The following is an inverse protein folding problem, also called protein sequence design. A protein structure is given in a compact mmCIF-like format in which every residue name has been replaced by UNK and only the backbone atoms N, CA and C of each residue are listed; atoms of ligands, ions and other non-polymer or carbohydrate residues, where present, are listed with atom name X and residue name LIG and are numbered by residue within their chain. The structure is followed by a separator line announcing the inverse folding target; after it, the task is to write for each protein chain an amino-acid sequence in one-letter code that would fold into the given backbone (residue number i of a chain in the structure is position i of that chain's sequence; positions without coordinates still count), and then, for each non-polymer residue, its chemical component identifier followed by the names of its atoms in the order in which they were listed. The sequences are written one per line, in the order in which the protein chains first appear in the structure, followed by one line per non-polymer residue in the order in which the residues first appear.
data_IF_587066740468
#
_entry.id   IF_587066740468
#
_cell.length_a   1.000
_cell.length_b   1.000
_cell.length_c   1.000
_cell.angle_alpha   90.00
_cell.angle_beta   90.00
_cell.angle_gamma   90.00
#
_symmetry.space_group_name_H-M   'P 1'
#
loop_
_entity.id
_entity.type
_entity.pdbx_description
1 polymer ?
#
# COMPACT_ATOMS: atom_id res chain seq x y z
N UNK A 1 -30.21 -3.38 -23.00
CA UNK A 1 -30.45 -3.40 -21.52
C UNK A 1 -29.37 -2.92 -20.84
N UNK A 2 -29.68 -1.71 -20.46
CA UNK A 2 -28.92 -1.12 -19.53
C UNK A 2 -27.38 -2.10 -18.99
N UNK A 3 -26.66 -1.58 -19.16
CA UNK A 3 -24.87 -2.39 -18.86
C UNK A 3 -25.32 -1.69 -17.22
N UNK A 4 -25.26 -2.55 -16.05
CA UNK A 4 -25.12 -2.07 -14.51
C UNK A 4 -23.84 -1.48 -14.68
N UNK A 5 -23.30 -0.34 -13.69
CA UNK A 5 -22.29 0.54 -13.37
C UNK A 5 -21.61 -0.34 -12.04
N UNK A 6 -20.78 -1.00 -12.19
CA UNK A 6 -20.47 -1.57 -10.87
C UNK A 6 -19.22 -0.33 -10.31
N UNK A 7 -18.78 -0.48 -8.81
CA UNK A 7 -18.20 0.27 -8.24
C UNK A 7 -16.97 -0.36 -7.55
N UNK A 8 -15.69 0.09 -8.00
CA UNK A 8 -14.02 -0.35 -7.99
C UNK A 8 -13.53 0.51 -6.99
N UNK A 9 -13.66 -0.12 -5.79
CA UNK A 9 -12.78 0.12 -4.44
C UNK A 9 -10.86 -0.16 -4.64
N UNK A 10 -10.16 1.42 -4.45
CA UNK A 10 -9.04 1.22 -4.50
C UNK A 10 -8.47 1.92 -2.83
N UNK A 11 -7.76 0.96 -1.98
CA UNK A 11 -7.20 1.33 -0.83
C UNK A 11 -5.79 1.64 -1.22
N UNK A 12 -5.02 2.79 -0.52
CA UNK A 12 -3.85 2.80 -0.44
C UNK A 12 -3.29 2.82 0.92
N UNK A 13 -2.57 1.91 1.15
CA UNK A 13 -2.03 1.87 2.81
C UNK A 13 -0.38 2.04 2.81
N UNK A 14 -0.15 2.67 3.67
CA UNK A 14 1.39 3.20 4.20
C UNK A 14 1.52 2.04 5.06
N UNK A 15 3.02 1.30 5.31
CA UNK A 15 3.58 0.42 5.92
C UNK A 15 3.57 0.55 7.37
N UNK A 16 3.77 -0.57 8.00
CA UNK A 16 3.79 -0.42 9.72
C UNK A 16 4.81 0.24 10.43
N UNK A 17 5.01 0.08 11.71
CA UNK A 17 5.91 0.96 12.38
C UNK A 17 7.26 0.25 12.22
N UNK A 18 8.34 1.51 11.40
CA UNK A 18 10.21 0.75 11.07
C UNK A 18 11.01 0.26 12.41
N UNK A 19 11.56 -0.90 12.67
CA UNK A 19 12.41 -0.77 13.53
C UNK A 19 13.94 -0.11 13.22
N UNK A 20 14.21 0.63 12.31
CA UNK A 20 14.98 2.00 12.79
C UNK A 20 14.25 3.21 13.39
N UNK A 21 13.06 3.18 13.23
CA UNK A 21 12.75 4.43 14.51
C UNK A 21 12.98 3.97 15.75
N UNK A 22 12.60 2.88 15.98
CA UNK A 22 12.48 2.33 17.33
C UNK A 22 13.40 1.89 17.95
N UNK A 23 14.47 1.66 16.95
CA UNK A 23 15.86 1.48 17.44
C UNK A 23 16.96 2.38 16.77
N UNK A 24 17.74 3.34 17.12
CA UNK A 24 17.89 4.15 16.09
C UNK A 24 19.55 3.80 16.16
N UNK A 25 20.16 2.67 16.60
CA UNK A 25 21.59 1.77 17.05
C UNK A 25 21.26 1.21 15.48
N UNK A 26 20.05 0.61 15.59
CA UNK A 26 20.05 -0.62 14.63
C UNK A 26 20.52 -0.25 13.21
N UNK A 27 20.87 1.02 12.65
CA UNK A 27 21.28 1.31 11.51
C UNK A 27 23.04 1.47 11.25
N UNK A 28 23.54 1.30 12.36
CA UNK A 28 25.19 1.30 12.38
C UNK A 28 25.45 -0.56 12.30
N UNK A 29 24.62 -1.22 12.56
CA UNK A 29 24.92 -2.84 12.39
C UNK A 29 24.13 -3.39 11.19
N UNK A 30 23.48 -2.42 10.57
CA UNK A 30 22.57 -3.31 9.37
C UNK A 30 23.32 -3.30 8.21
N UNK A 31 23.01 -4.43 7.45
CA UNK A 31 23.75 -4.99 6.37
C UNK A 31 22.69 -3.60 5.17
N UNK A 32 21.11 -3.65 5.09
CA UNK A 32 20.65 -2.87 4.07
C UNK A 32 19.75 -1.29 5.18
N UNK A 33 20.88 -0.69 5.55
CA UNK A 33 20.32 -0.11 6.33
C UNK A 33 18.74 1.33 5.89
N UNK A 34 19.08 1.01 4.74
CA UNK A 34 18.12 2.26 3.45
C UNK A 34 16.71 1.23 3.92
N UNK A 35 16.71 -0.09 4.34
CA UNK A 35 15.52 -1.22 4.05
C UNK A 35 15.54 -1.74 5.28
N UNK A 36 14.97 -0.75 6.72
CA UNK A 36 14.25 -1.69 7.90
C UNK A 36 13.20 -2.59 7.83
N UNK A 37 13.11 -3.63 8.96
CA UNK A 37 11.95 -3.94 8.42
C UNK A 37 11.18 -3.27 9.66
N UNK A 38 10.00 -4.13 9.68
CA UNK A 38 8.98 -3.73 10.79
C UNK A 38 9.63 -4.47 11.96
N UNK A 39 8.98 -3.07 13.00
CA UNK A 39 9.02 -3.72 14.26
C UNK A 39 7.72 -5.02 14.90
N UNK A 40 7.85 -5.96 15.60
CA UNK A 40 6.85 -6.70 16.66
C UNK A 40 5.33 -5.75 16.25
N UNK A 41 5.27 -4.84 17.29
CA UNK A 41 3.85 -3.58 17.29
C UNK A 41 3.76 -3.62 15.93
N UNK A 42 4.62 -3.38 14.43
CA UNK A 42 4.29 -3.21 13.75
C UNK A 42 3.51 -4.04 12.47
N UNK A 43 4.11 -5.02 12.87
CA UNK A 43 3.52 -6.63 12.54
C UNK A 43 1.77 -6.62 12.52
N UNK A 44 1.93 -6.54 14.15
CA UNK A 44 0.38 -6.47 14.83
C UNK A 44 -0.70 -5.77 14.86
N UNK A 45 -0.02 -4.15 14.67
CA UNK A 45 -0.74 -3.03 13.89
C UNK A 45 -1.35 -3.18 12.16
N UNK A 46 -0.51 -3.82 11.28
CA UNK A 46 -0.33 -4.83 9.98
C UNK A 46 -1.67 -5.78 9.94
N UNK A 47 -1.37 -6.42 10.57
CA UNK A 47 -2.64 -7.63 11.06
C UNK A 47 -3.72 -6.62 11.46
N UNK A 48 -4.08 -6.06 12.60
CA UNK A 48 -4.82 -5.22 12.82
C UNK A 48 -5.73 -4.85 11.65
N UNK A 49 -4.98 -3.91 11.18
CA UNK A 49 -5.75 -3.23 9.78
C UNK A 49 -6.13 -4.05 8.89
N UNK A 50 -5.74 -5.59 8.64
CA UNK A 50 -6.12 -6.24 7.58
C UNK A 50 -7.62 -6.67 8.14
N UNK A 51 -7.54 -6.85 9.35
CA UNK A 51 -8.91 -7.53 10.12
C UNK A 51 -9.64 -6.45 9.58
N UNK A 52 -9.63 -5.18 10.14
CA UNK A 52 -10.47 -4.20 9.92
C UNK A 52 -10.71 -4.20 8.62
N UNK A 53 -10.44 -4.41 7.80
CA UNK A 53 -10.64 -4.23 5.83
C UNK A 53 -11.05 -5.56 6.25
N UNK A 54 -11.34 -6.32 6.47
CA UNK A 54 -11.90 -7.65 6.06
C UNK A 54 -13.40 -7.29 6.59
N UNK A 55 -13.36 -6.35 7.97
CA UNK A 55 -15.05 -6.53 8.85
C UNK A 55 -15.53 -4.51 8.56
N UNK A 56 -14.64 -4.25 7.90
CA UNK A 56 -15.46 -2.58 8.10
C UNK A 56 -15.37 -2.24 6.80
N UNK A 57 -14.91 -2.74 5.73
CA UNK A 57 -14.77 -1.89 4.26
C UNK A 57 -16.24 -2.05 3.09
N UNK A 58 -17.36 -3.28 3.80
CA UNK A 58 -18.13 -3.11 3.18
C UNK A 58 -17.73 -3.78 1.70
N UNK A 59 -16.73 -4.16 1.26
CA UNK A 59 -16.41 -4.53 0.05
C UNK A 59 -14.90 -5.89 0.64
N UNK A 60 -14.95 -6.52 -0.63
CA UNK A 60 -14.04 -7.64 -0.78
C UNK A 60 -12.35 -7.01 -1.11
N UNK A 61 -11.30 -6.92 -1.05
CA UNK A 61 -9.85 -6.49 -1.46
C UNK A 61 -9.65 -8.17 -2.18
N UNK A 62 -9.38 -8.10 -3.45
CA UNK A 62 -9.10 -9.15 -4.34
C UNK A 62 -7.71 -9.09 -4.48
N UNK A 63 -7.29 -8.09 -4.54
CA UNK A 63 -5.47 -8.09 -5.12
C UNK A 63 -5.03 -7.13 -4.14
N UNK A 64 -3.69 -7.22 -3.84
CA UNK A 64 -2.78 -6.60 -3.07
C UNK A 64 -1.34 -6.24 -3.98
N UNK A 65 -1.03 -4.81 -4.09
CA UNK A 65 0.05 -4.45 -4.83
C UNK A 65 1.14 -3.79 -3.55
N UNK A 66 2.20 -4.41 -3.93
CA UNK A 66 3.22 -4.22 -2.42
C UNK A 66 4.64 -3.79 -3.19
N UNK A 67 5.01 -2.23 -2.37
CA UNK A 67 6.28 -1.67 -2.71
C UNK A 67 7.61 -2.65 -2.33
N UNK A 68 8.33 -3.05 -3.32
CA UNK A 68 9.60 -3.68 -3.12
C UNK A 68 10.53 -3.79 -1.35
N UNK A 69 10.11 -2.80 -0.83
CA UNK A 69 10.49 -2.33 0.41
C UNK A 69 10.33 -3.81 1.48
N UNK A 70 11.25 -4.00 2.21
CA UNK A 70 11.12 -5.01 3.68
C UNK A 70 10.03 -4.98 3.95
N UNK A 71 9.79 -3.41 4.99
CA UNK A 71 8.66 -3.06 5.48
C UNK A 71 7.74 -3.09 4.64
N UNK A 72 6.95 -2.74 3.60
CA UNK A 72 5.89 -2.51 2.87
C UNK A 72 5.47 -4.14 2.58
N UNK A 73 7.01 -5.37 2.11
CA UNK A 73 6.26 -6.94 2.31
C UNK A 73 6.00 -7.64 3.13
N UNK A 74 6.51 -7.10 4.42
CA UNK A 74 5.66 -7.72 5.87
C UNK A 74 4.56 -7.09 6.31
N UNK A 75 4.30 -5.57 5.77
CA UNK A 75 2.99 -5.18 6.74
C UNK A 75 1.85 -5.99 5.39
N UNK A 76 2.25 -6.00 3.96
CA UNK A 76 1.13 -6.66 3.09
C UNK A 76 1.08 -8.59 3.46
N UNK A 77 2.23 -8.94 3.87
CA UNK A 77 1.98 -10.13 4.44
C UNK A 77 0.84 -10.38 5.75
N UNK A 78 1.24 -9.49 6.97
CA UNK A 78 0.31 -9.38 7.65
C UNK A 78 -1.27 -9.12 7.44
N UNK A 79 -1.33 -7.81 6.40
CA UNK A 79 -2.78 -7.76 6.29
C UNK A 79 -3.50 -8.53 5.30
N UNK A 80 -2.64 -9.71 4.48
CA UNK A 80 -3.12 -10.38 3.69
C UNK A 80 -3.54 -11.40 4.63
N UNK A 81 -2.28 -11.87 5.56
CA UNK A 81 -3.34 -12.82 6.00
C UNK A 81 -4.56 -12.81 7.11
N UNK A 82 -4.67 -11.33 7.40
CA UNK A 82 -5.75 -11.06 7.84
C UNK A 82 -7.33 -10.96 7.13
N UNK A 83 -6.64 -10.61 5.97
CA UNK A 83 -7.61 -10.56 4.79
C UNK A 83 -7.98 -12.36 4.27
N UNK A 84 -7.37 -12.66 4.00
CA UNK A 84 -7.54 -14.49 3.81
C UNK A 84 -7.84 -15.44 5.06
N UNK A 85 -7.76 -14.88 6.67
CA UNK A 85 -8.43 -15.64 7.42
C UNK A 85 -9.63 -16.12 7.34
N UNK A 86 -9.66 -17.59 7.98
CA UNK A 86 -11.35 -18.50 7.82
C UNK A 86 -11.91 -18.27 8.80
N UNK A 87 -11.16 -18.33 9.91
CA UNK A 87 -11.45 -18.52 11.38
C UNK A 87 -12.08 -16.72 11.86
N UNK A 88 -13.47 -17.06 12.32
CA UNK A 88 -13.84 -15.93 13.31
C UNK A 88 -12.91 -15.48 14.09
N UNK A 89 -12.70 -16.45 14.97
CA UNK A 89 -11.72 -16.36 16.53
C UNK A 89 -9.83 -16.25 15.61
N UNK A 90 -9.82 -15.64 14.88
CA UNK A 90 -8.17 -14.86 14.38
C UNK A 90 -7.52 -14.36 15.25
N UNK A 91 -8.29 -13.64 16.17
CA UNK A 91 -7.58 -12.96 17.35
C UNK A 91 -7.16 -13.80 18.20
N UNK A 92 -7.96 -14.86 18.55
CA UNK A 92 -7.41 -15.29 20.02
C UNK A 92 -6.68 -16.52 19.53
N UNK A 93 -6.22 -16.75 18.56
CA UNK A 93 -5.54 -17.66 17.98
C UNK A 93 -4.13 -17.44 17.73
N UNK A 94 -4.26 -15.95 16.84
CA UNK A 94 -2.93 -15.24 17.06
C UNK A 94 -2.24 -14.59 18.35
N UNK A 95 -2.93 -14.28 19.21
CA UNK A 95 -3.27 -14.47 20.80
C UNK A 95 -2.48 -15.13 21.30
N UNK A 96 -2.56 -16.21 21.07
CA UNK A 96 -2.21 -17.67 21.96
C UNK A 96 -1.00 -18.22 21.23
N UNK A 97 -0.71 -17.13 19.95
CA UNK A 97 0.68 -18.19 19.25
C UNK A 97 -0.03 -19.26 17.79
N UNK A 98 -0.60 -19.51 18.24
CA UNK A 98 -1.63 -19.85 17.29
C UNK A 98 -1.26 -19.54 15.35
N UNK A 99 -1.66 -20.68 14.48
CA UNK A 99 -1.34 -20.45 12.93
C UNK A 99 -3.03 -20.34 12.70
N UNK A 100 -2.98 -19.27 11.53
CA UNK A 100 -4.43 -18.61 11.51
C UNK A 100 -4.27 -19.57 10.37
N UNK A 101 -5.64 -20.09 10.16
CA UNK A 101 -6.38 -21.02 8.79
C UNK A 101 -6.48 -19.85 7.69
N UNK A 102 -5.48 -19.61 6.60
CA UNK A 102 -6.02 -18.76 4.81
C UNK A 102 -6.47 -19.59 4.19
N UNK A 103 -7.71 -18.95 3.54
CA UNK A 103 -7.84 -19.35 2.22
C UNK A 103 -6.82 -18.47 1.34
N UNK A 104 -5.89 -18.62 0.63
CA UNK A 104 -5.62 -18.05 -0.68
C UNK A 104 -6.37 -17.93 -1.70
N UNK A 105 -7.30 -17.91 -2.03
CA UNK A 105 -8.07 -17.88 -3.46
C UNK A 105 -8.77 -16.07 -3.16
N UNK A 106 -8.70 -15.64 -1.82
CA UNK A 106 -9.31 -14.38 -1.60
C UNK A 106 -8.56 -13.38 -2.06
N UNK A 107 -7.19 -13.25 -1.80
CA UNK A 107 -6.40 -12.32 -2.47
C UNK A 107 -5.28 -12.81 -3.41
N UNK A 108 -4.79 -12.29 -4.01
CA UNK A 108 -3.57 -12.19 -4.93
C UNK A 108 -2.55 -10.85 -4.77
N UNK A 109 -1.46 -11.72 -4.40
CA UNK A 109 -0.26 -10.26 -4.53
C UNK A 109 0.79 -10.46 -5.43
N UNK A 110 1.16 -9.20 -5.83
CA UNK A 110 2.54 -8.85 -6.40
C UNK A 110 2.62 -7.75 -6.40
N UNK A 111 4.49 -7.56 -6.41
CA UNK A 111 5.37 -6.94 -5.75
C UNK A 111 5.46 -6.02 -7.44
N UNK A 112 5.41 -4.35 -7.30
CA UNK A 112 5.03 -3.39 -8.06
C UNK A 112 6.42 -2.29 -7.81
N UNK A 113 7.10 -2.00 -8.54
CA UNK A 113 8.38 -1.12 -8.38
C UNK A 113 8.00 0.23 -8.62
N UNK A 114 6.82 0.51 -9.47
CA UNK A 114 6.19 2.25 -8.96
C UNK A 114 5.70 2.26 -8.01
N UNK A 115 5.46 1.28 -7.01
CA UNK A 115 4.88 1.78 -5.64
C UNK A 115 6.32 2.05 -4.62
N UNK A 116 7.09 2.17 -5.21
CA UNK A 116 8.99 1.95 -4.28
C UNK A 116 8.61 3.64 -3.82
N UNK A 117 9.30 3.87 -2.35
CA UNK A 117 9.36 4.80 -1.51
C UNK A 117 10.22 5.94 -2.87
N UNK A 118 10.00 7.64 -2.24
CA UNK A 118 10.53 8.55 -3.20
C UNK A 118 12.05 8.14 -2.92
N UNK A 119 12.55 7.88 -4.61
CA UNK A 119 13.72 7.34 -4.40
C UNK A 119 15.23 8.69 -4.71
N UNK A 120 15.18 9.28 -3.58
CA UNK A 120 15.96 10.66 -3.19
C UNK A 120 16.12 10.49 -1.72
N UNK A 121 17.01 11.66 -1.56
CA UNK A 121 17.39 11.94 -0.37
C UNK A 121 15.88 12.99 0.71
N UNK A 122 15.25 12.98 0.12
CA UNK A 122 13.97 13.34 0.75
C UNK A 122 13.54 12.70 1.51
N UNK A 123 13.28 11.30 1.74
CA UNK A 123 12.90 9.97 1.99
C UNK A 123 14.24 8.76 2.51
N UNK A 124 14.95 8.89 1.81
CA UNK A 124 16.58 7.94 2.33
C UNK A 124 17.43 8.82 2.35
N UNK A 125 18.22 8.61 4.04
CA UNK A 125 19.28 9.39 4.61
C UNK A 125 20.29 9.08 3.74
N UNK A 126 21.05 10.17 3.42
CA UNK A 126 22.42 10.18 2.49
C UNK A 126 23.39 8.84 3.41
N UNK A 127 24.02 8.85 4.61
CA UNK A 127 24.16 8.02 5.42
C UNK A 127 23.72 6.46 5.70
N UNK A 128 22.71 6.54 4.56
CA UNK A 128 21.44 4.73 4.37
C UNK A 128 22.05 4.36 3.25
N UNK A 129 22.76 5.34 1.71
CA UNK A 129 22.72 4.68 0.31
C UNK A 129 23.37 3.45 0.41
N UNK A 130 23.43 2.39 0.02
CA UNK A 130 23.96 1.39 -0.28
C UNK A 130 25.15 1.91 -0.69
N UNK A 131 26.50 1.52 -0.30
CA UNK A 131 28.02 1.81 -0.37
C UNK A 131 28.24 1.37 -1.52
N UNK A 132 27.91 0.03 -2.26
CA UNK A 132 28.21 -0.74 -3.51
C UNK A 132 27.25 0.04 -4.66
N UNK A 133 26.02 1.26 -4.08
CA UNK A 133 25.58 1.81 -5.57
C UNK A 133 24.26 0.82 -5.86
N UNK A 134 24.26 0.00 -4.90
CA UNK A 134 23.35 -1.16 -5.83
C UNK A 134 21.91 -1.24 -4.93
N UNK A 135 20.58 -0.75 -5.41
CA UNK A 135 19.44 -1.10 -4.95
C UNK A 135 18.81 -2.36 -5.20
N UNK A 136 19.13 -3.76 -4.76
CA UNK A 136 18.81 -4.44 -5.28
C UNK A 136 17.58 -5.21 -3.76
N UNK A 137 16.70 -5.96 -4.89
CA UNK A 137 15.55 -6.15 -3.90
C UNK A 137 15.07 -7.72 -4.22
N UNK A 138 15.29 -8.57 -3.63
CA UNK A 138 15.08 -10.29 -3.37
C UNK A 138 13.68 -10.27 -3.39
N UNK A 139 13.35 -10.31 -4.46
CA UNK A 139 11.36 -10.68 -5.19
C UNK A 139 11.41 -11.90 -4.94
N UNK A 140 11.92 -12.85 -4.90
CA UNK A 140 11.77 -14.73 -4.38
C UNK A 140 11.71 -14.16 -2.80
N UNK A 141 12.77 -13.69 -2.00
CA UNK A 141 11.84 -13.69 -0.44
C UNK A 141 11.23 -12.77 -0.20
N UNK A 142 10.71 -11.79 -0.91
CA UNK A 142 9.65 -10.83 -0.19
C UNK A 142 8.31 -11.65 -0.31
N UNK A 143 8.36 -12.51 -1.81
CA UNK A 143 6.90 -13.49 -2.16
C UNK A 143 7.36 -14.51 -1.07
N UNK A 144 7.88 -15.08 -0.87
CA UNK A 144 8.29 -16.03 0.41
C UNK A 144 7.40 -15.60 1.81
N UNK A 145 7.52 -14.40 2.28
CA UNK A 145 6.56 -13.96 3.11
C UNK A 145 5.53 -13.86 3.12
N UNK A 146 4.70 -14.22 2.16
CA UNK A 146 2.96 -13.76 1.80
C UNK A 146 2.58 -15.11 2.18
N UNK A 147 1.34 -15.28 2.64
CA UNK A 147 1.02 -16.35 2.39
C UNK A 147 0.65 -17.22 1.83
N UNK A 148 1.07 -18.52 1.74
CA UNK A 148 1.20 -19.83 0.54
C UNK A 148 0.06 -19.29 -0.69
N UNK A 149 0.33 -19.62 -1.69
CA UNK A 149 -0.77 -19.15 -2.65
C UNK A 149 -1.28 -18.37 -3.07
N UNK A 150 -0.97 -17.12 -2.26
CA UNK A 150 -1.81 -15.98 -2.61
C UNK A 150 -0.88 -15.26 -3.73
N UNK A 151 0.70 -15.04 -3.86
CA UNK A 151 1.52 -14.90 -4.77
C UNK A 151 1.09 -15.24 -5.99
N UNK A 152 1.00 -14.22 -7.05
CA UNK A 152 0.97 -14.30 -8.36
C UNK A 152 2.07 -13.25 -8.85
N UNK A 153 2.75 -14.27 -10.29
CA UNK A 153 3.73 -14.00 -10.39
C UNK A 153 3.37 -13.88 -12.15
N UNK A 154 2.10 -13.82 -12.80
CA UNK A 154 1.76 -13.71 -13.95
C UNK A 154 1.84 -12.19 -14.17
N UNK A 155 1.67 -11.36 -12.81
CA UNK A 155 1.37 -9.71 -13.42
C UNK A 155 2.34 -9.04 -13.59
N UNK A 156 2.45 -8.53 -14.88
CA UNK A 156 3.21 -7.47 -15.54
C UNK A 156 3.68 -6.11 -14.19
N UNK A 157 4.59 -5.48 -13.79
CA UNK A 157 4.23 -4.70 -12.97
C UNK A 157 4.27 -3.18 -13.79
N UNK A 158 3.75 -2.31 -13.59
CA UNK A 158 3.42 -0.97 -14.11
C UNK A 158 4.70 -0.31 -14.32
N UNK A 159 5.49 -0.49 -13.46
CA UNK A 159 7.25 0.01 -13.51
C UNK A 159 8.01 -1.39 -13.29
N UNK A 160 8.97 -1.37 -14.54
CA UNK A 160 9.67 -2.84 -14.61
C UNK A 160 11.19 -2.47 -13.07
N UNK A 161 11.37 -1.42 -13.17
CA UNK A 161 12.48 -1.07 -12.42
C UNK A 161 12.25 0.32 -11.11
N UNK A 162 13.07 0.32 -10.28
CA UNK A 162 13.08 1.88 -9.71
C UNK A 162 13.84 2.67 -10.36
N UNK A 163 13.00 3.54 -9.80
CA UNK A 163 12.97 4.85 -10.44
C UNK A 163 14.30 5.40 -10.10
N UNK A 164 14.96 6.30 -11.24
CA UNK A 164 16.14 7.06 -10.99
C UNK A 164 16.52 7.48 -9.90
N UNK A 165 17.74 7.45 -9.03
CA UNK A 165 18.35 7.99 -7.46
C UNK A 165 17.97 9.25 -8.05
N UNK A 166 17.79 10.46 -6.77
CA UNK A 166 17.65 11.59 -7.09
C UNK A 166 15.91 11.80 -7.51
N UNK A 167 15.32 11.13 -7.54
CA UNK A 167 13.82 11.42 -8.19
C UNK A 167 13.38 12.43 -7.52
N UNK A 168 12.92 14.08 -8.51
CA UNK A 168 12.16 14.66 -7.15
C UNK A 168 10.96 14.76 -6.92
N UNK A 169 10.27 14.83 -5.74
CA UNK A 169 9.21 14.41 -5.29
C UNK A 169 8.04 14.97 -5.91
N UNK A 170 8.22 15.54 -6.75
CA UNK A 170 6.83 15.83 -7.86
C UNK A 170 6.74 15.05 -8.94
N UNK A 171 7.71 14.34 -9.47
CA UNK A 171 7.56 13.08 -10.15
C UNK A 171 7.32 11.94 -9.45
N UNK A 172 7.85 11.71 -8.22
CA UNK A 172 7.43 10.61 -7.68
C UNK A 172 5.75 10.52 -7.02
N UNK A 173 5.37 11.66 -6.72
CA UNK A 173 3.81 11.70 -6.20
C UNK A 173 3.32 11.38 -7.47
N UNK A 174 3.47 11.87 -8.84
CA UNK A 174 2.91 11.55 -10.40
C UNK A 174 2.76 9.85 -10.48
N UNK A 175 4.15 9.40 -10.12
CA UNK A 175 4.36 7.90 -10.26
C UNK A 175 3.20 7.26 -9.38
N UNK A 176 3.02 7.71 -8.35
CA UNK A 176 2.15 6.75 -7.23
C UNK A 176 0.66 7.23 -7.87
N UNK A 177 0.50 8.18 -8.56
CA UNK A 177 -1.03 8.13 -9.19
C UNK A 177 -1.28 7.49 -10.22
N UNK A 178 -0.48 7.49 -11.18
CA UNK A 178 0.00 6.92 -12.15
C UNK A 178 -0.10 4.94 -12.47
N UNK A 179 0.97 4.69 -11.27
CA UNK A 179 0.34 3.51 -10.97
C UNK A 179 -0.79 3.08 -10.40
N UNK A 180 -1.53 3.48 -9.82
CA UNK A 180 -2.48 3.13 -8.67
C UNK A 180 -3.77 3.09 -10.40
N UNK A 181 -3.59 4.39 -11.42
CA UNK A 181 -4.69 4.44 -12.01
C UNK A 181 -4.13 3.14 -13.09
N UNK A 182 -2.96 3.24 -13.22
CA UNK A 182 -2.98 1.75 -14.19
C UNK A 182 -2.94 0.53 -13.74
N UNK A 183 -2.32 0.27 -12.30
CA UNK A 183 -3.31 -1.17 -11.92
C UNK A 183 -5.19 -1.50 -11.48
N UNK A 184 -5.68 0.21 -11.57
CA UNK A 184 -7.22 -0.19 -11.29
C UNK A 184 -7.73 -0.43 -12.92
N UNK A 185 -7.10 0.15 -13.93
CA UNK A 185 -7.03 -0.02 -15.81
C UNK A 185 -7.02 -1.76 -15.59
N UNK A 186 -6.08 -2.16 -15.33
CA UNK A 186 -5.38 -3.33 -15.51
C UNK A 186 -6.62 -4.78 -14.93
N UNK A 187 -7.16 -3.75 -13.56
CA UNK A 187 -8.59 -4.89 -13.25
C UNK A 187 -9.25 -4.07 -12.90
N UNK A 188 -10.52 -3.90 -14.00
CA UNK A 188 -11.44 -2.83 -13.23
C UNK A 188 -12.82 -3.54 -12.56
N UNK A 189 -12.40 -5.20 -12.70
CA UNK A 189 -13.33 -5.98 -11.66
C UNK A 189 -12.80 -6.47 -10.58
N UNK A 190 -11.62 -5.46 -9.93
CA UNK A 190 -11.37 -6.29 -8.58
C UNK A 190 -10.92 -5.12 -7.63
N UNK A 191 -11.28 -4.75 -6.42
CA UNK A 191 -10.95 -4.37 -5.62
C UNK A 191 -9.47 -4.29 -5.14
N UNK A 192 -8.41 -3.53 -5.31
CA UNK A 192 -7.56 -3.00 -4.69
C UNK A 192 -6.92 -2.67 -3.49
N UNK A 193 -6.08 -3.45 -2.97
CA UNK A 193 -4.61 -2.73 -2.03
C UNK A 193 -3.56 -2.39 -2.15
N UNK A 194 -2.89 -1.24 -2.38
CA UNK A 194 -1.55 -0.81 -2.86
C UNK A 194 -0.95 -0.09 -1.18
N UNK A 195 0.19 -1.30 -1.34
CA UNK A 195 0.70 -1.02 0.11
C UNK A 195 2.15 -0.18 -0.07
N UNK A 196 2.55 0.71 0.39
CA UNK A 196 3.32 1.68 0.28
C UNK A 196 3.70 2.01 1.20
N UNK A 197 4.50 4.05 0.88
CA UNK A 197 4.90 4.63 1.84
C UNK A 197 3.88 6.07 1.61
N UNK A 198 4.42 6.82 3.10
CA UNK A 198 3.39 8.13 3.82
C UNK A 198 3.30 9.18 2.51
N UNK A 199 4.13 9.39 1.97
CA UNK A 199 3.88 10.46 0.78
C UNK A 199 3.32 9.94 -0.49
N UNK A 200 3.01 8.30 -0.88
CA UNK A 200 2.25 7.80 -1.82
C UNK A 200 0.46 7.75 -1.46
N UNK A 201 0.90 7.70 0.27
CA UNK A 201 -0.79 7.93 0.00
C UNK A 201 -1.46 9.36 0.28
N UNK A 202 -0.08 10.07 1.02
CA UNK A 202 -0.53 11.72 0.52
C UNK A 202 -0.88 12.10 -0.54
N UNK A 203 -0.05 11.45 -1.81
CA UNK A 203 -0.02 12.03 -3.62
C UNK A 203 -1.23 11.56 -3.69
N UNK A 204 -1.66 10.41 -3.30
CA UNK A 204 -3.36 9.89 -3.96
C UNK A 204 -4.52 10.59 -3.72
N UNK A 205 -3.92 10.75 -2.30
CA UNK A 205 -5.59 11.90 -1.57
C UNK A 205 -5.41 13.33 -2.73
N UNK A 206 -4.25 14.04 -2.54
CA UNK A 206 -4.27 15.17 -3.14
C UNK A 206 -4.12 15.12 -4.50
N UNK A 207 -4.10 14.26 -5.33
CA UNK A 207 -4.03 14.09 -6.63
C UNK A 207 -6.15 14.50 -6.78
N UNK A 208 -6.61 13.36 -6.08
CA UNK A 208 -8.25 13.69 -6.19
C UNK A 208 -8.99 14.90 -5.09
N UNK A 209 -8.39 14.84 -4.28
CA UNK A 209 -9.20 16.25 -3.01
C UNK A 209 -7.45 17.26 -3.51
N UNK A 210 -7.63 18.22 -4.17
CA UNK A 210 -6.33 19.37 -4.70
C UNK A 210 -6.64 20.41 -3.30
N UNK A 211 -7.94 20.34 -3.16
CA UNK A 211 -8.18 21.72 -1.95
C UNK A 211 -8.05 21.22 -0.55
N UNK A 212 -6.81 19.43 -0.58
CA UNK A 212 -6.91 18.96 0.70
C UNK A 212 -5.47 19.19 0.70
N UNK A 213 -4.38 19.67 1.72
CA UNK A 213 -2.97 19.38 2.28
C UNK A 213 -3.48 18.00 3.26
N UNK A 214 -2.63 16.73 3.41
CA UNK A 214 -2.26 15.93 3.63
C UNK A 214 -0.64 16.39 4.72
N UNK A 215 -0.94 16.47 5.99
CA UNK A 215 0.84 17.43 6.74
C UNK A 215 0.55 15.93 7.84
N UNK A 216 0.06 14.56 8.02
CA UNK A 216 0.37 13.95 8.74
C UNK A 216 -0.30 12.26 7.91
N UNK A 217 0.42 11.38 8.05
CA UNK A 217 -0.18 10.13 7.78
C UNK A 217 0.47 9.00 8.53
N UNK A 218 -0.11 8.17 9.60
CA UNK A 218 0.73 7.12 10.34
C UNK A 218 1.02 5.84 10.41
N UNK A 219 1.55 5.19 11.09
CA UNK A 219 1.64 4.29 9.99
C UNK A 219 0.48 3.36 10.11
N UNK A 220 0.50 1.67 8.99
CA UNK A 220 -0.96 1.37 8.84
C UNK A 220 -1.80 2.68 8.08
N UNK A 221 -1.99 3.55 8.14
CA UNK A 221 -2.60 4.63 8.07
C UNK A 221 -3.13 4.24 6.14
N UNK A 222 -3.95 4.48 5.89
CA UNK A 222 -4.50 4.11 4.51
C UNK A 222 -5.96 4.98 4.23
N UNK A 223 -5.90 5.75 2.99
CA UNK A 223 -6.82 6.06 1.89
C UNK A 223 -7.72 5.16 1.33
N UNK A 224 -8.26 5.61 0.86
CA UNK A 224 -9.77 4.99 0.38
C UNK A 224 -10.50 5.29 -0.99
N UNK A 225 -10.35 5.55 -2.23
CA UNK A 225 -10.34 5.92 -3.34
C UNK A 225 -11.53 4.78 -4.16
N UNK A 226 -12.64 5.17 -4.69
CA UNK A 226 -13.42 4.81 -5.67
C UNK A 226 -14.02 5.34 -7.10
N UNK A 227 -14.21 4.38 -7.86
CA UNK A 227 -14.63 5.11 -9.38
C UNK A 227 -15.69 3.57 -9.72
N UNK A 228 -16.70 4.40 -10.54
CA UNK A 228 -17.53 3.94 -11.08
C UNK A 228 -17.01 3.23 -12.61
N UNK A 229 -17.46 1.67 -12.65
CA UNK A 229 -16.87 1.08 -14.05
C UNK A 229 -18.17 0.77 -14.70
N UNK A 230 -18.12 0.92 -16.03
CA UNK A 230 -19.28 0.47 -17.10
C UNK A 230 -18.69 -0.64 -18.08
N UNK A 231 -19.46 -1.60 -18.54
CA UNK A 231 -18.81 -2.30 -19.87
C UNK A 231 -19.76 -2.98 -20.68
N UNK A 232 -19.31 -2.41 -21.77
CA UNK A 232 -20.44 -2.58 -23.11
C UNK A 232 -20.63 -4.11 -22.84
N UNK A 233 -21.33 -4.51 -24.43
CA UNK A 233 -21.86 -5.85 -24.77
C UNK A 233 -20.33 -6.29 -25.25
N UNK A 234 -19.15 -5.89 -25.89
CA UNK A 234 -17.81 -6.57 -25.92
C UNK A 234 -16.70 -6.60 -24.58
N UNK A 235 -16.96 -6.46 -24.28
CA UNK A 235 -16.48 -6.92 -22.95
C UNK A 235 -15.69 -5.73 -22.27
N UNK A 236 -15.63 -4.24 -23.39
CA UNK A 236 -14.72 -3.14 -23.41
C UNK A 236 -15.10 -2.58 -22.11
N UNK A 237 -14.10 -1.92 -21.14
CA UNK A 237 -14.96 -1.16 -20.41
C UNK A 237 -14.47 0.27 -20.27
N UNK A 238 -15.37 1.15 -19.49
CA UNK A 238 -14.84 2.66 -19.24
C UNK A 238 -14.81 2.96 -17.83
N UNK A 239 -14.12 3.87 -17.44
CA UNK A 239 -13.93 4.49 -15.43
C UNK A 239 -14.14 5.43 -16.05
N UNK A 240 -15.30 5.91 -14.89
CA UNK A 240 -15.58 7.01 -14.28
C UNK A 240 -13.71 7.85 -13.77
N UNK A 241 -14.32 9.08 -13.18
CA UNK A 241 -13.15 9.78 -12.17
C UNK A 241 -12.74 9.08 -10.70
N UNK A 242 -11.74 8.90 -9.93
CA UNK A 242 -11.88 8.56 -8.58
C UNK A 242 -12.34 9.62 -7.77
N UNK A 243 -13.33 9.33 -7.20
CA UNK A 243 -13.66 10.04 -5.42
C UNK A 243 -12.32 9.55 -4.95
N UNK A 244 -11.95 10.20 -3.69
CA UNK A 244 -11.77 9.71 -2.60
C UNK A 244 -13.10 9.87 -1.41
N UNK A 245 -12.95 8.72 -0.67
CA UNK A 245 -14.26 8.24 -0.12
C UNK A 245 -14.06 8.62 1.85
N UNK A 246 -14.44 10.27 2.49
CA UNK A 246 -14.43 10.13 3.43
C UNK A 246 -14.65 8.90 4.26
N UNK A 247 -13.31 8.38 4.90
CA UNK A 247 -13.97 7.15 5.89
C UNK A 247 -14.51 7.73 7.07
N UNK A 248 -15.24 7.47 7.25
CA UNK A 248 -15.75 7.67 8.91
C UNK A 248 -14.91 6.46 10.10
N UNK A 249 -14.43 6.01 9.11
CA UNK A 249 -13.30 5.58 9.78
C UNK A 249 -11.71 6.09 9.91
N UNK A 250 -11.35 6.10 11.92
CA UNK A 250 -10.39 6.96 11.24
C UNK A 250 -9.15 6.43 10.99
N UNK A 251 -8.44 6.67 9.65
CA UNK A 251 -7.13 6.01 8.82
C UNK A 251 -6.18 6.43 9.06
N UNK A 252 -6.03 7.43 9.91
CA UNK A 252 -4.78 7.70 10.26
C UNK A 252 -4.31 8.74 9.93
N UNK A 253 -4.79 9.59 8.79
CA UNK A 253 -4.70 10.55 8.03
C UNK A 253 -4.94 12.02 8.60
N UNK A 254 -3.83 12.56 8.53
CA UNK A 254 -4.36 14.27 9.04
C UNK A 254 -4.53 15.43 7.89
N UNK A 255 -5.12 16.02 7.43
CA UNK A 255 -4.98 16.69 6.55
C UNK A 255 -5.77 18.05 6.88
N UNK A 256 -5.64 19.59 6.61
CA UNK A 256 -6.74 20.47 6.81
C UNK A 256 -7.06 21.05 5.45
N UNK A 257 -8.04 22.17 4.82
CA UNK A 257 -7.93 22.85 3.68
C UNK A 257 -6.99 23.67 3.38
N UNK A 258 -6.61 23.53 1.87
CA UNK A 258 -5.10 24.51 1.67
C UNK A 258 -5.49 25.88 1.74
N UNK A 259 -6.60 26.73 2.01
CA UNK A 259 -6.02 27.90 2.45
C UNK A 259 -6.48 28.38 3.95
N UNK A 260 -6.44 26.95 4.36
CA UNK A 260 -5.80 27.60 6.15
C UNK A 260 -4.46 27.68 6.31
N UNK A 261 -4.45 26.84 5.36
CA UNK A 261 -2.48 26.68 5.54
C UNK A 261 -1.60 28.60 5.36
N UNK A 262 -2.23 28.95 4.34
CA UNK A 262 -2.06 30.04 4.05
C UNK A 262 -2.13 31.53 4.42
N UNK A 263 -2.81 31.03 5.64
CA UNK A 263 -3.32 32.12 6.49
C UNK A 263 -2.38 32.32 7.80
N UNK A 264 -1.32 31.38 7.59
CA UNK A 264 -0.36 31.28 8.77
C UNK A 264 1.33 31.54 8.50
N UNK A 265 1.13 32.04 6.99
CA UNK A 265 2.41 32.83 6.57
C UNK A 265 2.48 34.79 6.55
#
# INVERSE_FOLDING_TARGET
MGTEAAMQHVVVMRHGDRRDNAEPLWTAAAERPWDPPLTEGGRDRAYCAGRRFRRELGFPIHRAFVSPFLRCAETAAEVVTALCAVDHDDDLRRLAGETVSVDPARVKVSIEYGLCEIFSTEAIRVDRIPKDGEWSFNISELEAMMPAGTVDRTVECVDEKLPKWGEPTREARARYVRVLQSLADKYPNENLLLVTHGEGVGAVISAFLPDLMVYDVEYCAFSHQQRRISFNSDNKFTAGNFEVVPDDLETGIRFCLTSEFKSVE
#
